data_IF_250753261455
#
_entry.id   IF_250753261455
#
_cell.length_a   1.000
_cell.length_b   1.000
_cell.length_c   1.000
_cell.angle_alpha   90.00
_cell.angle_beta   90.00
_cell.angle_gamma   90.00
#
_symmetry.space_group_name_H-M   'P 1'
#
loop_
_entity.id
_entity.type
_entity.pdbx_description
1 polymer ?
#
# COMPACT_ATOMS: atom_id res chain seq x y z
N UNK A 1 11.43 -37.64 -35.85
CA UNK A 1 11.70 -37.91 -34.56
C UNK A 1 11.04 -39.17 -34.42
N UNK A 2 11.26 -39.56 -33.42
CA UNK A 2 10.74 -40.79 -32.79
C UNK A 2 9.48 -40.07 -31.68
N UNK A 3 8.40 -40.95 -31.66
CA UNK A 3 8.01 -40.38 -30.68
C UNK A 3 8.07 -40.63 -28.93
N UNK A 4 8.31 -39.27 -28.33
CA UNK A 4 8.58 -39.06 -27.11
C UNK A 4 7.97 -39.81 -26.15
N UNK A 5 7.94 -40.83 -25.68
CA UNK A 5 7.23 -41.86 -24.32
C UNK A 5 7.48 -41.07 -23.61
N UNK A 6 6.59 -40.23 -22.82
CA UNK A 6 6.72 -40.04 -21.24
C UNK A 6 6.74 -41.08 -20.20
N UNK A 7 8.06 -40.87 -19.25
CA UNK A 7 7.99 -41.60 -18.19
C UNK A 7 6.50 -42.03 -17.94
N UNK A 8 6.46 -43.28 -17.23
CA UNK A 8 4.89 -43.82 -17.11
C UNK A 8 4.72 -44.11 -15.23
N UNK A 9 5.86 -43.57 -14.68
CA UNK A 9 6.22 -43.57 -13.30
C UNK A 9 5.19 -42.19 -12.75
N UNK A 10 4.53 -42.06 -11.53
CA UNK A 10 4.37 -40.60 -10.92
C UNK A 10 5.78 -40.18 -10.22
N UNK A 11 5.82 -39.34 -11.19
CA UNK A 11 6.90 -38.19 -11.13
C UNK A 11 6.64 -37.47 -9.41
N UNK A 12 7.73 -38.15 -8.62
CA UNK A 12 7.41 -37.50 -6.64
C UNK A 12 7.36 -36.06 -6.74
N UNK A 13 7.12 -35.25 -5.83
CA UNK A 13 7.39 -33.94 -5.76
C UNK A 13 8.39 -33.77 -5.15
N UNK A 14 9.28 -33.62 -5.91
CA UNK A 14 10.81 -33.58 -5.21
C UNK A 14 11.28 -32.17 -5.31
N UNK A 15 11.61 -31.00 -4.41
CA UNK A 15 12.24 -30.19 -4.18
C UNK A 15 13.34 -30.36 -4.74
N UNK A 16 14.13 -29.65 -5.60
CA UNK A 16 15.27 -29.49 -6.53
C UNK A 16 16.06 -28.08 -6.34
N UNK A 17 16.90 -27.91 -5.50
CA UNK A 17 17.70 -27.03 -5.70
C UNK A 17 18.49 -26.59 -6.91
N UNK A 18 18.24 -25.55 -7.37
CA UNK A 18 18.97 -25.85 -9.29
C UNK A 18 19.89 -24.26 -9.13
N UNK A 19 19.92 -23.43 -8.24
CA UNK A 19 20.11 -22.27 -8.38
C UNK A 19 21.98 -21.62 -8.33
N UNK A 20 22.76 -22.97 -8.17
CA UNK A 20 24.13 -23.33 -8.58
C UNK A 20 24.58 -22.41 -9.25
N UNK A 21 24.20 -22.31 -10.33
CA UNK A 21 24.83 -21.53 -11.49
C UNK A 21 24.41 -20.14 -11.88
N UNK A 22 23.44 -19.67 -10.95
CA UNK A 22 23.15 -18.25 -10.92
C UNK A 22 24.34 -17.38 -10.56
N UNK A 23 24.57 -16.49 -11.19
CA UNK A 23 25.61 -14.83 -10.82
C UNK A 23 25.09 -14.27 -9.68
N UNK A 24 25.74 -13.51 -8.86
CA UNK A 24 25.31 -12.66 -7.56
C UNK A 24 24.56 -11.51 -8.79
N UNK A 25 25.41 -10.44 -9.76
CA UNK A 25 24.43 -10.25 -10.45
C UNK A 25 22.78 -10.73 -11.05
N UNK A 26 22.96 -11.29 -11.67
CA UNK A 26 22.18 -11.90 -11.93
C UNK A 26 20.71 -12.15 -10.97
N UNK A 27 21.10 -12.41 -9.78
CA UNK A 27 20.64 -12.57 -8.62
C UNK A 27 19.96 -11.26 -8.47
N UNK A 28 20.61 -10.20 -8.50
CA UNK A 28 20.32 -8.64 -7.91
C UNK A 28 19.07 -8.76 -9.14
N UNK A 29 19.59 -8.37 -10.63
CA UNK A 29 18.40 -8.05 -11.50
C UNK A 29 17.18 -9.17 -11.09
N UNK A 30 17.00 -10.21 -10.99
CA UNK A 30 15.72 -11.14 -10.92
C UNK A 30 15.15 -10.77 -9.43
N UNK A 31 15.54 -10.72 -8.80
CA UNK A 31 14.59 -9.84 -6.63
C UNK A 31 14.53 -8.24 -7.71
N UNK A 32 15.31 -7.57 -8.60
CA UNK A 32 14.50 -6.23 -8.69
C UNK A 32 13.73 -6.64 -9.37
N UNK A 33 13.32 -7.46 -10.46
CA UNK A 33 12.34 -7.51 -11.26
C UNK A 33 11.26 -7.98 -10.62
N UNK A 34 11.19 -9.19 -9.50
CA UNK A 34 10.81 -9.63 -8.82
C UNK A 34 9.71 -8.78 -7.55
N UNK A 35 10.61 -7.67 -6.80
CA UNK A 35 10.30 -6.91 -6.35
C UNK A 35 9.35 -5.31 -6.93
N UNK A 36 9.77 -5.51 -8.36
CA UNK A 36 9.60 -3.88 -8.33
C UNK A 36 7.63 -4.22 -9.08
N UNK A 37 6.86 -5.01 -9.39
CA UNK A 37 5.35 -4.87 -9.00
C UNK A 37 4.91 -5.26 -7.85
N UNK A 38 5.60 -5.35 -6.36
CA UNK A 38 4.93 -5.18 -5.49
C UNK A 38 4.92 -3.75 -4.88
N UNK A 39 6.74 -3.51 -5.11
CA UNK A 39 6.95 -1.98 -4.91
C UNK A 39 5.95 -0.93 -5.42
N UNK A 40 5.53 -1.00 -6.89
CA UNK A 40 4.85 -0.24 -7.50
C UNK A 40 3.04 0.00 -7.28
N UNK A 41 2.79 -1.19 -7.00
CA UNK A 41 2.20 -1.59 -6.08
C UNK A 41 1.31 -0.89 -4.85
N UNK A 42 2.49 -1.08 -3.86
CA UNK A 42 2.74 -0.88 -2.10
C UNK A 42 2.64 1.37 -2.55
N UNK A 43 4.03 1.39 -2.56
CA UNK A 43 4.48 2.89 -2.94
C UNK A 43 3.61 3.78 -3.57
N UNK A 44 2.63 3.53 -5.01
CA UNK A 44 1.47 4.02 -5.54
C UNK A 44 0.14 4.22 -4.85
N UNK A 45 0.06 3.06 -4.22
CA UNK A 45 -1.29 2.61 -3.76
C UNK A 45 -1.67 3.25 -2.32
N UNK A 46 -0.32 3.37 -1.43
CA UNK A 46 -0.72 3.60 0.08
C UNK A 46 -1.74 5.06 -0.11
N UNK A 47 -2.77 5.04 0.94
CA UNK A 47 -3.51 6.06 0.97
C UNK A 47 -2.20 7.28 1.99
N UNK A 48 -2.10 8.79 1.45
CA UNK A 48 -1.85 9.20 3.22
C UNK A 48 -2.37 9.16 4.24
N UNK A 49 -1.65 9.08 4.98
CA UNK A 49 -2.00 8.79 6.52
C UNK A 49 -2.23 10.11 7.42
N UNK A 50 -2.81 10.44 8.24
CA UNK A 50 -2.74 11.81 8.91
C UNK A 50 -3.33 10.99 9.85
N UNK A 51 -2.61 11.35 10.93
CA UNK A 51 -2.77 11.46 12.63
C UNK A 51 -3.18 12.69 12.83
N UNK A 52 -3.94 11.96 14.08
CA UNK A 52 -4.98 13.16 15.09
C UNK A 52 -4.90 12.80 15.98
N UNK A 53 -4.35 11.74 16.50
CA UNK A 53 -4.15 10.77 18.13
C UNK A 53 -3.02 11.46 19.04
N UNK A 54 -2.33 12.26 18.77
CA UNK A 54 -0.88 12.88 19.34
C UNK A 54 -0.01 11.82 19.48
N UNK A 55 0.33 10.70 18.69
CA UNK A 55 0.31 9.54 19.63
C UNK A 55 1.53 8.84 18.22
N UNK A 56 2.63 8.10 17.97
CA UNK A 56 2.88 7.52 17.16
C UNK A 56 2.09 6.32 16.87
N UNK A 57 2.10 6.31 15.47
CA UNK A 57 1.26 5.11 14.82
C UNK A 57 2.26 3.34 14.88
N UNK A 58 1.80 2.55 15.59
CA UNK A 58 2.59 1.77 15.49
C UNK A 58 2.61 0.70 14.34
N UNK A 59 3.29 0.17 14.04
CA UNK A 59 3.69 -0.40 12.54
C UNK A 59 2.75 -1.29 12.40
N UNK A 60 2.03 -2.30 14.13
CA UNK A 60 0.72 -3.28 13.53
C UNK A 60 0.02 -2.67 13.16
N UNK A 61 -0.38 -1.21 12.98
CA UNK A 61 -1.59 -0.45 12.62
C UNK A 61 -1.44 -0.01 11.45
N UNK A 62 -0.18 0.37 10.50
CA UNK A 62 0.15 0.81 9.60
C UNK A 62 0.36 -0.64 8.51
N UNK A 63 0.64 -1.69 8.77
CA UNK A 63 0.79 -3.01 8.14
C UNK A 63 -0.44 -3.44 7.01
N UNK A 64 -1.93 -3.25 7.70
CA UNK A 64 -3.04 -4.10 7.03
C UNK A 64 -3.22 -3.14 5.29
N UNK A 65 -2.45 -1.63 5.95
CA UNK A 65 -2.91 -0.75 4.68
C UNK A 65 -1.87 -0.81 3.46
N UNK A 66 -1.18 -1.83 3.41
CA UNK A 66 0.08 -2.29 2.82
C UNK A 66 -0.61 -3.36 1.89
N UNK A 67 -1.28 -3.96 2.26
CA UNK A 67 -2.35 -5.25 1.54
C UNK A 67 -2.76 -5.31 0.74
N UNK A 68 -2.45 -5.86 -0.54
CA UNK A 68 -2.57 -5.70 -2.16
C UNK A 68 -4.43 -6.05 -1.96
N UNK A 69 -5.37 -6.06 -1.15
CA UNK A 69 -6.65 -6.33 -1.01
C UNK A 69 -7.41 -5.34 -0.88
N UNK A 70 -6.77 -4.34 0.40
CA UNK A 70 -7.08 -3.26 0.77
C UNK A 70 -6.87 -2.04 -0.20
N UNK A 71 -5.66 -2.33 -0.90
CA UNK A 71 -4.98 -0.93 -2.12
C UNK A 71 -6.05 -0.83 -3.14
N UNK A 72 -6.11 -2.58 -3.80
CA UNK A 72 -7.26 -2.74 -4.70
C UNK A 72 -8.88 -2.16 -4.41
N UNK A 73 -8.90 -2.22 -3.24
CA UNK A 73 -10.38 -2.15 -2.39
C UNK A 73 -10.57 -0.63 -2.67
N UNK A 74 -9.64 -0.02 -2.06
CA UNK A 74 -9.01 1.67 -2.43
C UNK A 74 -9.78 2.47 -3.72
N UNK A 75 -8.34 1.47 -5.16
CA UNK A 75 -9.23 2.37 -5.75
C UNK A 75 -10.28 1.56 -6.57
N UNK A 76 -11.06 0.89 -6.46
CA UNK A 76 -12.73 0.74 -6.72
C UNK A 76 -13.25 1.67 -6.02
N UNK A 77 -13.09 1.69 -4.92
CA UNK A 77 -13.87 2.70 -3.94
C UNK A 77 -13.97 4.13 -4.00
N UNK A 78 -12.56 4.82 -4.50
CA UNK A 78 -12.43 5.59 -5.35
C UNK A 78 -13.08 6.13 -6.08
N UNK A 79 -12.93 5.26 -7.23
CA UNK A 79 -13.36 5.05 -8.48
C UNK A 79 -15.17 5.41 -8.22
N UNK A 80 -15.33 4.65 -7.68
CA UNK A 80 -17.04 4.57 -6.94
C UNK A 80 -17.75 6.04 -6.62
N UNK A 81 -16.74 6.07 -5.83
CA UNK A 81 -17.27 7.34 -5.14
C UNK A 81 -17.37 8.58 -5.79
N UNK A 82 -16.43 8.62 -6.62
CA UNK A 82 -16.36 9.89 -7.78
C UNK A 82 -17.89 10.06 -8.68
N UNK A 83 -18.28 8.22 -9.13
CA UNK A 83 -19.23 7.88 -10.11
C UNK A 83 -20.71 8.41 -9.57
N UNK A 84 -20.63 8.21 -8.08
CA UNK A 84 -21.54 8.98 -7.19
C UNK A 84 -21.48 10.62 -6.70
N UNK A 85 -20.49 11.17 -7.00
CA UNK A 85 -20.97 12.63 -6.63
C UNK A 85 -20.89 13.34 -7.67
N UNK A 86 -21.79 14.28 -7.42
CA UNK A 86 -22.46 15.49 -8.04
C UNK A 86 -21.23 16.87 -7.99
N UNK A 87 -20.82 17.25 -6.93
CA UNK A 87 -20.23 18.38 -6.65
C UNK A 87 -18.78 17.56 -5.96
N UNK A 88 -17.72 17.18 -7.20
CA UNK A 88 -16.74 16.61 -6.53
C UNK A 88 -15.44 17.64 -6.85
N UNK A 89 -15.21 18.44 -5.74
CA UNK A 89 -14.08 19.49 -5.57
C UNK A 89 -12.78 18.96 -5.32
N UNK A 90 -11.46 19.67 -5.67
CA UNK A 90 -9.99 19.12 -5.32
C UNK A 90 -9.94 18.91 -3.68
N UNK A 91 -10.89 19.30 -2.71
CA UNK A 91 -11.13 19.37 -1.58
C UNK A 91 -11.60 17.81 -1.06
N UNK A 92 -12.54 17.44 -1.70
CA UNK A 92 -13.39 16.06 -1.90
C UNK A 92 -12.10 14.91 -2.37
N UNK A 93 -11.73 14.83 -3.10
CA UNK A 93 -10.40 14.40 -3.51
C UNK A 93 -9.01 14.33 -3.03
N UNK A 94 -8.84 15.44 -2.09
CA UNK A 94 -7.66 15.53 -1.29
C UNK A 94 -8.44 14.36 -0.20
N UNK A 95 -9.42 14.55 0.30
CA UNK A 95 -9.71 13.29 1.85
C UNK A 95 -10.34 12.31 1.32
N UNK A 96 -10.64 11.89 -0.28
CA UNK A 96 -10.72 10.39 -0.69
C UNK A 96 -9.37 10.11 -0.80
N UNK A 97 -8.32 10.56 -1.18
CA UNK A 97 -7.01 9.70 -1.22
C UNK A 97 -6.57 9.53 0.32
N UNK A 98 -7.07 10.39 1.33
CA UNK A 98 -6.48 9.95 2.91
C UNK A 98 -7.06 9.26 3.42
N UNK A 99 -6.49 8.32 4.79
CA UNK A 99 -7.36 7.81 5.87
C UNK A 99 -6.15 8.51 7.06
N UNK A 100 -7.96 8.60 8.10
CA UNK A 100 -7.53 9.16 9.53
C UNK A 100 -7.36 8.24 10.16
N UNK A 101 -6.62 8.47 10.96
CA UNK A 101 -6.44 7.71 12.58
C UNK A 101 -7.64 8.20 13.40
N UNK A 102 -8.36 8.29 13.99
CA UNK A 102 -8.94 8.53 14.92
C UNK A 102 -9.58 7.63 16.03
N UNK A 103 -9.87 8.88 16.68
CA UNK A 103 -10.50 8.38 18.64
C UNK A 103 -8.99 7.77 19.45
N UNK A 104 -9.37 7.78 20.66
CA UNK A 104 -8.25 7.25 21.54
C UNK A 104 -7.80 5.84 21.95
N UNK A 105 -8.71 5.08 21.01
CA UNK A 105 -8.55 3.84 20.26
C UNK A 105 -7.81 3.70 19.11
N UNK A 106 -7.65 4.75 18.48
CA UNK A 106 -6.71 4.94 17.03
C UNK A 106 -7.33 3.70 15.77
N UNK A 107 -8.22 4.38 15.21
CA UNK A 107 -8.74 3.45 14.34
C UNK A 107 -8.91 4.09 12.70
N UNK A 108 -8.34 3.52 12.13
CA UNK A 108 -8.38 4.01 10.92
C UNK A 108 -9.88 4.40 10.38
N UNK A 109 -10.02 5.62 9.61
CA UNK A 109 -11.16 5.54 9.01
C UNK A 109 -11.30 6.59 7.81
N UNK A 110 -11.94 5.66 6.56
CA UNK A 110 -12.22 7.29 5.70
C UNK A 110 -13.63 6.98 4.90
N UNK A 111 -14.80 7.18 5.78
CA UNK A 111 -15.97 7.28 5.68
C UNK A 111 -15.70 8.52 5.29
N UNK A 112 -17.09 8.80 4.95
CA UNK A 112 -17.20 10.12 3.61
C UNK A 112 -18.45 10.99 5.04
N UNK A 113 -18.55 10.66 6.58
CA UNK A 113 -19.04 11.05 7.38
C UNK A 113 -17.14 11.46 8.08
N UNK A 114 -16.21 10.68 8.24
CA UNK A 114 -14.63 10.96 8.90
C UNK A 114 -14.17 12.14 7.32
N UNK A 115 -14.57 12.73 6.59
CA UNK A 115 -13.99 12.99 5.34
C UNK A 115 -14.48 14.53 5.61
N UNK A 116 -16.01 14.66 6.33
CA UNK A 116 -16.42 16.20 6.06
C UNK A 116 -16.32 17.07 7.00
N UNK A 117 -15.84 15.81 8.24
CA UNK A 117 -15.27 16.66 9.23
C UNK A 117 -13.66 17.19 9.12
N UNK A 118 -12.83 16.53 8.25
CA UNK A 118 -12.01 17.20 7.61
C UNK A 118 -11.56 18.09 6.52
N UNK A 119 -13.18 18.19 6.10
CA UNK A 119 -13.10 18.81 4.64
C UNK A 119 -12.80 20.56 5.54
N UNK A 120 -13.29 20.91 6.37
CA UNK A 120 -13.05 22.25 7.29
C UNK A 120 -11.86 22.85 6.91
N UNK A 121 -11.83 24.29 6.16
CA UNK A 121 -10.55 24.91 6.05
C UNK A 121 -9.28 24.65 7.03
N UNK A 122 -9.59 24.91 8.35
CA UNK A 122 -8.89 24.43 9.25
C UNK A 122 -8.15 23.28 9.64
N UNK A 123 -8.18 22.40 8.38
CA UNK A 123 -7.78 20.89 8.55
C UNK A 123 -7.07 20.32 7.30
N UNK A 124 -7.24 21.18 6.54
CA UNK A 124 -6.90 20.72 4.94
C UNK A 124 -5.98 22.28 4.55
N UNK A 125 -4.25 21.80 4.79
CA UNK A 125 -3.08 22.97 4.22
C UNK A 125 -3.46 23.09 2.99
N UNK A 126 -3.03 22.05 2.18
CA UNK A 126 -2.88 22.23 0.91
C UNK A 126 -3.84 21.23 0.13
N UNK A 127 -4.78 21.56 -1.03
CA UNK A 127 -5.80 21.52 -1.66
C UNK A 127 -5.04 21.22 -2.85
N UNK A 128 -5.31 19.84 -3.71
CA UNK A 128 -5.10 20.16 -5.00
C UNK A 128 -5.32 20.78 -5.97
N UNK A 129 -4.54 21.48 -7.12
CA UNK A 129 -5.00 22.50 -8.08
C UNK A 129 -6.70 22.61 -8.57
N UNK A 130 -6.70 21.11 -9.18
CA UNK A 130 -7.33 20.42 -9.69
C UNK A 130 -8.17 19.29 -9.23
N UNK A 131 -9.80 18.99 -9.46
CA UNK A 131 -10.35 17.77 -9.23
C UNK A 131 -9.86 16.36 -9.89
N UNK A 132 -9.04 16.84 -10.55
CA UNK A 132 -8.20 15.81 -11.02
C UNK A 132 -7.12 15.62 -11.26
N UNK A 133 -6.57 14.72 -11.73
CA UNK A 133 -4.84 14.62 -11.74
C UNK A 133 -4.08 14.89 -12.86
N UNK A 134 -3.19 15.72 -12.78
CA UNK A 134 -2.47 16.39 -13.76
C UNK A 134 -1.99 15.18 -14.80
N UNK A 135 -1.78 14.98 -16.17
CA UNK A 135 -0.89 14.40 -16.66
C UNK A 135 0.76 13.80 -16.65
N UNK A 136 0.60 15.18 -16.26
CA UNK A 136 2.14 15.55 -16.41
C UNK A 136 2.36 15.57 -14.65
N UNK A 137 2.44 14.50 -13.66
CA UNK A 137 2.47 14.39 -12.56
C UNK A 137 2.67 13.11 -11.77
N UNK A 138 3.64 13.52 -10.74
CA UNK A 138 4.34 11.55 -10.22
C UNK A 138 3.10 11.13 -9.56
N UNK A 139 1.75 11.28 -9.62
CA UNK A 139 1.28 10.35 -9.34
C UNK A 139 0.50 9.81 -10.88
N UNK A 140 0.39 10.48 -11.99
CA UNK A 140 0.38 9.90 -13.01
C UNK A 140 1.35 8.58 -13.31
N UNK A 141 2.54 9.67 -13.66
CA UNK A 141 3.86 8.74 -13.43
C UNK A 141 3.46 7.07 -12.98
N UNK A 142 3.47 7.01 -11.40
CA UNK A 142 3.33 6.36 -10.54
C UNK A 142 2.13 4.96 -11.19
N UNK A 143 1.06 5.74 -11.56
CA UNK A 143 -0.16 5.12 -12.34
C UNK A 143 0.07 4.68 -13.68
N UNK A 144 0.84 5.34 -14.10
CA UNK A 144 1.69 4.44 -15.82
C UNK A 144 2.28 3.15 -15.53
N UNK A 145 3.67 4.02 -14.83
CA UNK A 145 4.47 2.37 -14.15
C UNK A 145 3.58 1.27 -14.14
N UNK A 146 2.50 1.31 -13.03
CA UNK A 146 2.30 0.26 -12.50
C UNK A 146 0.79 -0.61 -13.76
N UNK A 147 0.39 0.71 -14.55
CA UNK A 147 -0.45 -0.17 -15.31
C UNK A 147 0.05 -0.74 -16.52
N UNK A 148 1.35 -0.37 -16.84
CA UNK A 148 2.41 -1.03 -18.00
C UNK A 148 2.92 -2.59 -17.49
N UNK A 149 3.12 -2.36 -15.93
CA UNK A 149 3.63 -4.22 -15.48
C UNK A 149 2.50 -4.33 -15.66
N UNK A 150 1.45 -3.88 -15.26
CA UNK A 150 0.37 -5.32 -15.14
C UNK A 150 -0.53 -5.17 -16.66
N UNK A 151 -0.22 -4.76 -17.38
CA UNK A 151 -0.10 -4.89 -19.41
C UNK A 151 0.36 -5.67 -19.72
N UNK A 152 1.59 -6.08 -18.68
CA UNK A 152 3.12 -6.81 -19.71
C UNK A 152 2.63 -8.07 -18.79
N UNK A 153 2.66 -8.22 -17.60
CA UNK A 153 2.31 -9.53 -16.92
C UNK A 153 0.75 -9.91 -17.50
N UNK A 154 -0.17 -9.42 -17.87
CA UNK A 154 -1.49 -9.97 -18.86
C UNK A 154 -1.35 -10.14 -19.90
N UNK A 155 -0.23 -9.70 -20.57
CA UNK A 155 -0.04 -10.39 -22.17
C UNK A 155 1.20 -11.43 -21.74
N UNK A 156 1.23 -11.64 -21.00
CA UNK A 156 2.71 -12.89 -20.57
C UNK A 156 1.49 -13.65 -20.16
N UNK A 157 0.70 -13.74 -18.95
CA UNK A 157 -0.31 -14.69 -19.06
C UNK A 157 -1.38 -15.44 -20.12
N UNK A 158 -1.79 -14.15 -20.66
CA UNK A 158 -2.78 -14.72 -22.21
C UNK A 158 -1.88 -15.10 -23.22
N UNK A 159 -0.42 -14.97 -23.36
CA UNK A 159 0.69 -16.02 -24.56
C UNK A 159 0.76 -17.36 -23.90
N UNK A 160 1.05 -17.48 -22.54
CA UNK A 160 1.20 -18.88 -22.30
C UNK A 160 0.27 -19.59 -21.82
N UNK A 161 -1.23 -18.90 -21.77
CA UNK A 161 -2.53 -19.81 -21.72
C UNK A 161 -2.43 -20.19 -23.00
N UNK A 162 -2.66 -19.16 -24.21
CA UNK A 162 -3.08 -20.01 -25.59
C UNK A 162 -2.27 -20.81 -25.72
N UNK A 163 -0.70 -20.74 -25.77
CA UNK A 163 0.14 -21.73 -25.52
C UNK A 163 0.31 -22.99 -25.06
N UNK A 164 -0.83 -23.28 -24.01
CA UNK A 164 -1.06 -24.18 -22.93
C UNK A 164 0.56 -24.56 -22.12
N UNK A 165 1.67 -23.73 -22.05
CA UNK A 165 2.65 -23.30 -21.47
C UNK A 165 2.59 -23.09 -20.21
N UNK A 166 3.10 -23.96 -19.25
CA UNK A 166 3.48 -23.11 -17.57
C UNK A 166 4.62 -21.84 -18.19
N UNK A 167 3.61 -20.67 -17.18
CA UNK A 167 4.35 -19.48 -17.66
C UNK A 167 5.50 -19.30 -15.93
N UNK A 168 5.86 -20.30 -15.33
CA UNK A 168 6.70 -20.24 -14.50
C UNK A 168 8.30 -19.71 -14.68
N UNK A 169 8.23 -18.28 -14.97
CA UNK A 169 9.92 -17.85 -15.32
C UNK A 169 10.53 -17.57 -14.18
N UNK A 170 11.22 -18.04 -13.14
CA UNK A 170 11.57 -17.75 -12.14
C UNK A 170 10.99 -17.11 -11.13
N UNK A 171 11.51 -16.75 -10.40
CA UNK A 171 11.65 -15.51 -9.48
C UNK A 171 11.07 -13.98 -9.90
N UNK A 172 11.20 -13.53 -10.46
CA UNK A 172 10.68 -12.74 -11.32
C UNK A 172 8.97 -12.42 -11.90
N UNK A 173 8.74 -13.51 -11.81
CA UNK A 173 7.14 -13.81 -11.86
C UNK A 173 6.38 -13.88 -10.94
N UNK A 174 6.87 -14.05 -9.61
CA UNK A 174 6.00 -14.15 -7.93
C UNK A 174 5.44 -12.95 -7.97
N UNK A 175 5.29 -12.00 -8.01
CA UNK A 175 4.36 -11.05 -7.89
C UNK A 175 3.73 -10.37 -9.32
N UNK A 176 3.89 -11.08 -10.66
CA UNK A 176 3.19 -10.87 -11.68
C UNK A 176 1.59 -10.76 -11.57
N UNK A 177 0.74 -11.98 -10.42
CA UNK A 177 -0.28 -11.57 -10.82
C UNK A 177 -1.14 -10.54 -9.72
N UNK A 178 0.30 -9.60 -8.63
CA UNK A 178 -0.38 -7.91 -8.07
C UNK A 178 -0.29 -7.60 -9.30
N UNK A 179 0.96 -7.58 -10.50
CA UNK A 179 0.70 -6.66 -11.50
C UNK A 179 -0.30 -6.84 -11.95
N UNK A 180 -1.07 -7.94 -12.73
CA UNK A 180 -2.31 -7.91 -13.30
C UNK A 180 -3.45 -7.02 -12.42
N UNK A 181 -3.88 -7.50 -10.77
CA UNK A 181 -5.15 -7.04 -10.19
C UNK A 181 -4.62 -5.50 -9.94
N UNK A 182 -3.42 -5.22 -10.36
CA UNK A 182 -3.35 -3.83 -10.43
C UNK A 182 -3.77 -2.68 -11.81
N UNK A 183 -4.08 -4.20 -12.78
CA UNK A 183 -4.74 -2.79 -13.77
C UNK A 183 -6.20 -2.02 -13.28
N UNK A 184 -7.00 -2.66 -11.90
CA UNK A 184 -7.93 -2.20 -11.54
C UNK A 184 -7.89 -0.42 -11.01
N UNK A 185 -6.34 -0.23 -10.97
CA UNK A 185 -5.83 1.25 -10.67
C UNK A 185 -6.45 2.08 -11.66
N UNK A 186 -6.42 1.55 -12.88
CA UNK A 186 -6.87 2.41 -14.35
C UNK A 186 -8.41 3.30 -13.90
N UNK A 187 -8.79 2.59 -13.58
CA UNK A 187 -10.77 2.74 -12.78
C UNK A 187 -10.06 4.47 -12.17
N UNK A 188 -9.48 4.35 -11.26
CA UNK A 188 -9.13 5.75 -10.45
C UNK A 188 -8.05 6.37 -10.20
N UNK A 189 -7.26 6.13 -11.53
CA UNK A 189 -6.15 7.04 -12.22
C UNK A 189 -6.79 8.64 -12.40
N UNK A 190 -7.72 8.83 -12.92
CA UNK A 190 -7.82 9.95 -12.88
C UNK A 190 -8.14 11.12 -11.39
N UNK A 191 -7.91 10.17 -10.59
CA UNK A 191 -8.72 10.64 -9.04
C UNK A 191 -7.40 10.11 -7.73
N UNK A 192 -6.59 9.54 -8.33
CA UNK A 192 -5.14 9.27 -7.29
C UNK A 192 -4.33 10.18 -6.82
N UNK A 193 -4.55 10.33 -6.30
CA UNK A 193 -3.14 11.79 -6.18
C UNK A 193 -2.67 11.63 -4.40
N UNK A 194 -1.35 11.79 -4.46
CA UNK A 194 -0.42 12.22 -3.31
C UNK A 194 0.10 14.27 -3.34
N UNK A 195 -0.74 14.86 -4.38
CA UNK A 195 -0.39 16.58 -4.27
C UNK A 195 -1.28 16.70 -3.20
N UNK A 196 -1.32 16.75 -2.06
CA UNK A 196 -2.15 17.51 -0.87
C UNK A 196 -1.21 16.98 0.30
N UNK A 197 -2.28 18.21 1.31
CA UNK A 197 -1.44 17.76 2.76
C UNK A 197 -2.74 18.33 3.90
N UNK A 198 -3.03 17.67 4.75
CA UNK A 198 -3.92 17.94 5.91
C UNK A 198 -2.95 17.98 7.15
N UNK A 199 -3.34 18.80 8.03
CA UNK A 199 -2.65 19.38 9.33
C UNK A 199 -2.30 18.14 10.13
N UNK A 200 -1.46 18.14 10.87
CA UNK A 200 -1.02 17.15 11.62
C UNK A 200 -1.55 17.34 13.05
N UNK A 201 -1.73 16.63 13.78
CA UNK A 201 -1.93 16.68 15.26
C UNK A 201 -0.82 17.78 16.04
N UNK A 202 0.74 17.67 15.79
CA UNK A 202 1.61 18.65 16.07
C UNK A 202 1.56 19.86 15.95
N UNK A 203 0.72 20.35 14.80
CA UNK A 203 0.35 21.94 14.27
C UNK A 203 -0.64 22.61 14.97
N UNK A 204 -1.01 21.86 15.66
CA UNK A 204 -2.86 22.32 16.41
C UNK A 204 -2.67 23.03 17.80
N UNK A 205 -1.21 22.34 18.58
CA UNK A 205 -1.24 23.19 19.45
C UNK A 205 -0.54 24.43 19.32
N UNK A 206 0.06 24.62 18.34
CA UNK A 206 0.61 26.09 18.07
C UNK A 206 -0.26 27.17 17.76
N UNK A 207 -1.16 27.03 17.20
CA UNK A 207 -2.48 27.85 17.04
C UNK A 207 -3.18 28.56 18.66
N UNK A 208 -3.44 27.59 19.37
CA UNK A 208 -4.58 27.88 20.15
C UNK A 208 -4.32 28.89 21.30
N UNK A 209 -2.98 29.72 21.31
CA UNK A 209 -2.93 30.79 22.23
C UNK A 209 -2.62 31.90 21.70
N UNK A 210 -3.66 32.97 21.41
CA UNK A 210 -3.63 34.34 21.09
C UNK A 210 -3.04 34.99 22.51
N UNK A 211 -2.09 35.48 22.70
CA UNK A 211 -1.00 35.97 23.44
C UNK A 211 -2.39 37.08 24.31
N UNK A 212 -3.04 36.83 25.05
CA UNK A 212 -3.60 37.55 25.61
C UNK A 212 -2.98 38.82 26.51
N UNK A 213 -1.55 39.02 26.34
CA UNK A 213 -0.45 39.21 27.79
C UNK A 213 0.59 40.23 27.00
N UNK A 214 -0.02 41.21 26.38
CA UNK A 214 0.90 42.49 26.10
C UNK A 214 0.49 43.69 25.46
N UNK A 215 -0.55 44.51 26.43
CA UNK A 215 -1.20 45.46 26.14
C UNK A 215 -1.14 46.19 27.38
N UNK A 216 -0.11 46.74 28.02
CA UNK A 216 -0.20 47.37 28.80
C UNK A 216 1.85 48.18 29.35
N UNK A 217 1.55 49.56 28.80
CA UNK A 217 3.23 50.03 28.66
C UNK A 217 4.23 49.74 27.84
N UNK A 218 4.64 50.56 26.77
CA UNK A 218 5.38 51.90 27.78
C UNK A 218 5.26 52.87 26.21
N UNK A 219 4.50 53.99 26.02
CA UNK A 219 4.38 55.36 25.42
C UNK A 219 5.91 56.13 25.92
N UNK A 220 6.99 56.03 25.40
CA UNK A 220 8.04 56.66 25.49
C UNK A 220 9.02 56.09 24.51
N UNK A 221 9.06 56.37 23.78
CA UNK A 221 10.53 56.91 23.02
C UNK A 221 10.41 57.50 21.28
N UNK A 222 9.47 58.47 21.71
CA UNK A 222 9.22 59.18 20.70
C UNK A 222 10.35 60.69 20.74
N UNK A 223 11.83 60.26 20.81
CA UNK A 223 12.95 61.39 20.52
C UNK A 223 13.85 60.38 20.61
N UNK A 224 14.44 60.38 19.08
CA UNK A 224 16.40 60.55 18.61
C UNK A 224 16.52 59.94 17.63
N UNK A 225 16.95 61.26 16.34
CA UNK A 225 17.79 60.75 15.65
C UNK A 225 17.25 60.38 14.21
N UNK A 226 16.83 61.72 13.75
CA UNK A 226 17.15 61.98 11.90
C UNK A 226 18.77 62.40 11.47
N UNK A 227 18.74 61.59 10.71
CA UNK A 227 20.49 62.06 9.43
C UNK A 227 21.35 61.21 9.84
N UNK A 228 21.48 60.63 7.88
CA UNK A 228 22.34 60.83 7.49
C UNK A 228 22.26 60.47 6.18
N UNK A 229 22.53 60.84 5.40
CA UNK A 229 22.55 60.68 3.73
C UNK A 229 24.33 60.48 3.39
N UNK A 230 24.32 60.44 2.00
CA UNK A 230 25.65 59.90 1.72
C UNK A 230 25.97 58.37 1.77
N UNK A 231 26.34 57.21 0.45
CA UNK A 231 26.56 57.95 -0.63
C UNK A 231 27.83 57.19 -1.09
N UNK A 232 28.11 56.60 -2.12
CA UNK A 232 28.98 55.88 -2.96
C UNK A 232 28.87 54.55 -4.09
N UNK A 233 29.24 55.27 -5.37
CA UNK A 233 29.36 54.39 -6.20
C UNK A 233 29.53 52.87 -6.79
N UNK A 234 29.39 52.38 -7.96
CA UNK A 234 29.47 51.23 -8.98
C UNK A 234 31.30 50.34 -8.43
N UNK A 235 30.92 49.35 -9.66
CA UNK A 235 32.09 48.00 -9.73
C UNK A 235 31.40 46.99 -9.42
N UNK A 236 31.76 46.50 -11.05
CA UNK A 236 31.32 45.27 -11.48
C UNK A 236 32.50 43.89 -11.13
N UNK A 237 32.57 43.19 -11.80
CA UNK A 237 31.81 41.46 -11.75
C UNK A 237 33.18 40.48 -11.78
N UNK A 238 32.95 39.29 -11.60
CA UNK A 238 33.68 38.01 -11.87
C UNK A 238 34.49 37.28 -10.57
N UNK A 239 34.11 35.78 -11.07
CA UNK A 239 34.19 34.79 -9.46
C UNK A 239 33.33 33.43 -9.31
N UNK A 240 33.87 32.94 -10.35
CA UNK A 240 33.75 31.59 -10.00
C UNK A 240 34.24 30.92 -9.01
N UNK A 241 33.97 29.79 -8.43
CA UNK A 241 34.74 28.87 -7.69
C UNK A 241 33.64 27.77 -7.39
N UNK A 242 34.38 26.51 -7.63
CA UNK A 242 34.04 25.05 -7.33
C UNK A 242 34.91 24.98 -6.65
N UNK A 243 34.86 23.86 -5.35
CA UNK A 243 35.52 23.02 -4.66
C UNK A 243 34.66 22.12 -3.76
N UNK A 244 34.21 21.62 -3.03
CA UNK A 244 34.86 19.62 -2.85
C UNK A 244 35.84 19.96 -1.44
N UNK A 245 35.04 19.24 -0.30
CA UNK A 245 35.87 19.21 0.84
C UNK A 245 35.15 17.22 1.05
N UNK A 246 35.39 16.53 0.75
CA UNK A 246 36.50 15.76 1.22
C UNK A 246 35.89 14.86 2.39
N UNK A 247 36.04 13.76 3.24
CA UNK A 247 36.35 12.87 4.16
C UNK A 247 37.00 13.01 5.16
N UNK A 248 36.74 13.13 6.41
CA UNK A 248 37.42 11.93 7.33
C UNK A 248 36.58 12.57 8.92
N UNK A 249 36.13 11.37 9.45
CA UNK A 249 36.86 9.99 9.78
C UNK A 249 37.13 10.63 11.28
N UNK A 250 36.33 9.69 12.24
CA UNK A 250 36.80 9.30 13.10
C UNK A 250 36.14 8.28 13.79
N UNK A 251 36.51 6.98 14.28
CA UNK A 251 36.53 6.04 15.46
C UNK A 251 36.18 6.69 16.68
N UNK A 252 35.20 6.04 17.39
CA UNK A 252 34.61 6.16 19.03
C UNK A 252 33.74 4.80 19.64
N UNK A 253 34.49 3.71 19.44
CA UNK A 253 33.80 2.52 20.82
C UNK A 253 33.73 2.69 22.05
N UNK A 254 32.79 2.38 21.80
CA UNK A 254 32.19 2.14 23.38
C UNK A 254 30.93 1.18 23.48
N UNK A 255 31.79 0.05 24.50
CA UNK A 255 31.65 -1.18 24.97
C UNK A 255 30.69 -1.11 26.55
N UNK A 256 29.21 -1.92 25.94
CA UNK A 256 28.15 -2.09 27.15
C UNK A 256 27.97 -3.39 27.09
N UNK A 257 28.20 -4.21 28.18
CA UNK A 257 28.05 -5.68 28.55
C UNK A 257 26.51 -6.10 28.46
N UNK A 258 26.13 -7.47 28.32
CA UNK A 258 24.89 -8.01 28.22
C UNK A 258 23.84 -8.41 29.37
N UNK A 259 23.03 -7.25 29.39
CA UNK A 259 21.45 -7.38 30.24
C UNK A 259 20.51 -8.73 29.76
N UNK A 260 21.08 -9.71 31.42
CA UNK A 260 20.44 -10.96 31.28
C UNK A 260 19.02 -10.80 30.80
N UNK A 261 17.92 -11.32 30.49
CA UNK A 261 16.76 -11.07 30.17
C UNK A 261 15.96 -12.26 31.47
N UNK A 262 16.14 -11.71 32.79
CA UNK A 262 14.91 -12.69 33.30
C UNK A 262 13.17 -12.90 32.97
N UNK A 263 12.72 -13.64 32.78
CA UNK A 263 11.29 -13.88 32.84
C UNK A 263 10.36 -13.52 34.33
N UNK A 264 8.99 -12.97 34.60
CA UNK A 264 8.40 -12.70 35.55
C UNK A 264 7.79 -13.42 36.08
N UNK A 265 7.70 -14.55 36.66
CA UNK A 265 7.02 -15.86 37.38
C UNK A 265 5.25 -14.96 37.38
N UNK A 266 4.66 -16.25 37.58
CA UNK A 266 3.29 -15.87 38.42
C UNK A 266 3.24 -15.84 40.09
N UNK A 267 2.98 -15.02 40.41
CA UNK A 267 2.32 -14.78 41.98
C UNK A 267 1.03 -14.36 42.04
N UNK A 268 0.81 -15.31 42.05
CA UNK A 268 -0.94 -15.77 42.93
C UNK A 268 -0.74 -15.09 44.74
N UNK A 269 -1.57 -14.57 44.98
CA UNK A 269 -1.80 -13.72 46.64
C UNK A 269 -1.93 -13.08 46.98
N UNK A 270 -3.30 -12.18 47.24
CA UNK A 270 -4.49 -12.34 48.43
C UNK A 270 -3.99 -10.93 49.21
N UNK A 271 -5.70 -11.07 49.42
CA UNK A 271 -5.62 -9.92 50.27
C UNK A 271 -5.48 -8.70 50.73
N UNK A 272 -6.70 -7.63 50.48
CA UNK A 272 -7.20 -7.08 51.55
C UNK A 272 -6.38 -5.91 51.94
N UNK A 273 -6.70 -4.49 51.13
CA UNK A 273 -6.73 -3.15 52.25
C UNK A 273 -7.23 -1.81 51.90
N UNK A 274 -8.02 -1.62 52.39
CA UNK A 274 -8.84 0.13 52.01
C UNK A 274 -7.96 1.16 52.34
N UNK A 275 -7.96 1.88 51.72
CA UNK A 275 -7.69 3.66 52.14
C UNK A 275 -8.73 4.10 51.96
N UNK A 276 -9.99 4.24 52.95
CA UNK A 276 -10.50 5.67 53.07
C UNK A 276 -10.01 6.93 52.31
N UNK A 277 -10.34 7.57 51.76
CA UNK A 277 -9.80 8.91 51.83
C UNK A 277 -11.15 9.60 51.47
N UNK A 278 -11.75 10.70 52.05
CA UNK A 278 -12.18 11.69 51.48
C UNK A 278 -12.33 12.75 50.30
N UNK A 279 -12.82 12.53 49.38
CA UNK A 279 -12.84 13.65 47.95
C UNK A 279 -14.18 14.18 47.97
N UNK A 280 -13.35 15.30 48.46
CA UNK A 280 -14.80 16.63 48.68
C UNK A 280 -15.08 16.71 47.24
N UNK A 281 -16.47 16.29 47.31
CA UNK A 281 -17.45 16.75 46.71
C UNK A 281 -17.93 18.27 46.18
N UNK A 282 -17.00 18.76 44.94
CA UNK A 282 -17.35 19.87 43.75
C UNK A 282 -18.54 19.63 43.68
N UNK A 283 -19.64 20.75 43.80
CA UNK A 283 -21.04 20.33 43.16
C UNK A 283 -20.94 20.77 41.63
N UNK A 284 -21.83 20.22 40.92
CA UNK A 284 -22.11 19.98 39.82
C UNK A 284 -22.01 21.31 38.90
N UNK A 285 -21.16 21.05 37.75
CA UNK A 285 -21.40 21.55 36.39
C UNK A 285 -21.86 20.03 35.54
N UNK A 286 -23.36 19.99 35.64
CA UNK A 286 -23.81 19.28 34.43
C UNK A 286 -23.70 20.13 33.38
N UNK A 287 -22.61 19.55 32.27
CA UNK A 287 -21.98 19.80 31.55
C UNK A 287 -22.68 19.06 30.81
N UNK A 288 -24.34 19.94 29.68
CA UNK A 288 -24.79 18.96 29.06
C UNK A 288 -23.93 18.88 27.68
N UNK A 289 -24.38 17.18 27.43
CA UNK A 289 -23.76 16.04 26.25
C UNK A 289 -24.27 17.25 25.49
N UNK A 290 -23.88 17.73 24.44
CA UNK A 290 -24.26 18.28 23.15
C UNK A 290 -24.72 17.12 22.53
N UNK A 291 -26.39 16.51 23.10
CA UNK A 291 -26.47 15.09 22.35
C UNK A 291 -27.44 16.11 21.04
N UNK A 292 -27.30 15.11 19.56
CA UNK A 292 -27.77 15.42 18.27
C UNK A 292 -27.41 15.93 18.05
N UNK A 293 -26.21 16.28 17.27
CA UNK A 293 -26.34 16.93 15.50
C UNK A 293 -26.93 16.22 14.89
N UNK A 294 -28.29 16.18 14.73
CA UNK A 294 -28.63 15.84 13.62
C UNK A 294 -28.03 16.24 12.37
N UNK A 295 -27.26 14.62 11.94
CA UNK A 295 -26.63 14.13 10.26
C UNK A 295 -27.58 14.30 9.42
N UNK A 296 -28.14 15.72 9.17
CA UNK A 296 -28.31 16.55 7.80
C UNK A 296 -27.24 15.67 6.64
N UNK A 297 -27.48 14.61 6.44
CA UNK A 297 -26.59 14.27 5.16
C UNK A 297 -26.31 15.32 4.44
N UNK A 298 -24.54 15.60 4.70
CA UNK A 298 -24.43 17.04 3.74
C UNK A 298 -24.90 16.76 1.90
N UNK A 299 -25.43 18.17 1.79
CA UNK A 299 -25.86 18.56 0.42
C UNK A 299 -25.08 18.02 -0.87
N UNK A 300 -23.65 17.46 -0.61
CA UNK A 300 -22.89 16.80 -2.04
C UNK A 300 -23.32 15.61 -1.90
N UNK A 301 -23.60 14.88 -0.71
CA UNK A 301 -23.78 13.27 -1.20
C UNK A 301 -25.52 13.71 -1.68
N UNK A 302 -25.96 13.82 -2.30
CA UNK A 302 -27.40 13.37 -2.97
C UNK A 302 -26.91 12.26 -4.14
N UNK A 303 -27.00 10.81 -3.33
CA UNK A 303 -26.71 9.77 -3.58
C UNK A 303 -27.54 9.81 -5.17
N UNK A 304 -27.23 9.72 -6.32
CA UNK A 304 -27.87 9.04 -7.33
C UNK A 304 -27.49 7.72 -7.54
N UNK A 305 -28.75 6.92 -7.18
CA UNK A 305 -28.58 5.27 -8.24
C UNK A 305 -27.46 5.60 -9.59
N UNK A 306 -26.28 5.81 -9.48
CA UNK A 306 -25.62 6.11 -10.51
C UNK A 306 -25.86 4.74 -11.08
N UNK A 307 -26.10 3.96 -12.25
CA UNK A 307 -25.96 2.86 -13.01
C UNK A 307 -24.26 2.61 -13.22
N UNK A 308 -23.70 3.61 -13.47
CA UNK A 308 -22.18 3.90 -13.65
C UNK A 308 -21.41 3.17 -12.88
N UNK A 309 -21.45 3.35 -11.33
CA UNK A 309 -21.20 2.49 -9.82
C UNK A 309 -21.65 1.44 -9.53
N UNK A 310 -22.69 0.94 -10.43
CA UNK A 310 -23.03 -0.44 -10.18
C UNK A 310 -22.74 -1.07 -11.49
N UNK A 311 -22.12 -0.65 -12.32
CA UNK A 311 -21.54 -1.12 -14.04
C UNK A 311 -20.09 -1.16 -13.49
N UNK A 312 -19.47 -0.24 -13.07
CA UNK A 312 -18.12 -0.33 -12.39
C UNK A 312 -17.59 -1.20 -11.15
N UNK A 313 -18.71 -1.84 -10.78
CA UNK A 313 -19.03 -2.86 -9.86
C UNK A 313 -18.79 -4.16 -10.02
N UNK A 314 -20.07 -4.44 -11.28
CA UNK A 314 -19.92 -5.74 -11.90
C UNK A 314 -18.98 -6.05 -12.67
N UNK A 315 -18.28 -4.90 -13.18
CA UNK A 315 -16.75 -5.12 -14.38
C UNK A 315 -15.50 -5.55 -13.40
N UNK A 316 -15.36 -4.80 -12.14
CA UNK A 316 -14.26 -5.42 -11.35
C UNK A 316 -14.26 -6.81 -10.66
N UNK A 317 -15.90 -7.29 -10.14
CA UNK A 317 -16.33 -8.34 -9.61
C UNK A 317 -16.15 -9.67 -10.72
N UNK A 318 -16.17 -9.29 -12.42
CA UNK A 318 -16.57 -10.16 -13.39
C UNK A 318 -14.69 -10.06 -13.24
N UNK A 319 -13.76 -9.43 -13.36
CA UNK A 319 -12.58 -9.21 -13.27
C UNK A 319 -11.72 -10.41 -12.45
N UNK A 320 -12.35 -10.07 -11.31
CA UNK A 320 -11.48 -11.29 -9.89
C UNK A 320 -12.37 -12.61 -10.21
N UNK A 321 -13.50 -12.54 -10.56
CA UNK A 321 -14.51 -14.01 -11.12
C UNK A 321 -13.52 -14.66 -12.13
N UNK A 322 -13.37 -14.11 -12.93
CA UNK A 322 -12.75 -14.88 -14.41
C UNK A 322 -11.15 -15.18 -13.89
N UNK A 323 -10.14 -14.18 -12.84
CA UNK A 323 -9.49 -14.79 -12.49
C UNK A 323 -9.30 -15.89 -11.63
N UNK A 324 -10.35 -16.40 -10.47
CA UNK A 324 -10.21 -16.99 -9.94
C UNK A 324 -10.62 -18.38 -10.34
N UNK A 325 -11.77 -18.20 -11.78
CA UNK A 325 -11.68 -19.27 -12.74
C UNK A 325 -10.58 -19.80 -12.91
N UNK A 326 -9.91 -18.70 -13.85
CA UNK A 326 -8.54 -19.64 -14.24
C UNK A 326 -7.50 -20.14 -13.58
N UNK A 327 -7.79 -19.62 -12.27
CA UNK A 327 -6.81 -20.85 -11.24
C UNK A 327 -7.56 -22.04 -10.57
N UNK A 328 -8.87 -21.79 -10.62
CA UNK A 328 -9.15 -23.10 -10.27
C UNK A 328 -9.31 -23.83 -11.14
N UNK A 329 -9.64 -23.75 -12.59
CA UNK A 329 -8.95 -24.56 -13.49
C UNK A 329 -7.51 -25.16 -13.63
N UNK A 330 -7.01 -24.42 -13.28
CA UNK A 330 -5.03 -24.70 -13.65
C UNK A 330 -5.06 -25.99 -12.33
N UNK A 331 -5.95 -25.53 -11.22
CA UNK A 331 -6.08 -27.02 -10.12
C UNK A 331 -6.38 -28.15 -9.95
N UNK A 332 -7.55 -27.90 -11.11
CA UNK A 332 -7.97 -29.08 -11.45
C UNK A 332 -7.68 -29.69 -12.47
N UNK A 333 -6.48 -29.02 -13.29
CA UNK A 333 -5.67 -29.60 -14.64
C UNK A 333 -4.62 -30.73 -13.93
N UNK A 334 -4.94 -32.23 -12.94
CA UNK A 334 -3.87 -33.03 -12.94
C UNK A 334 -2.69 -32.66 -13.50
N UNK A 335 -2.79 -32.95 -14.89
CA UNK A 335 -1.47 -32.78 -15.98
C UNK A 335 -0.79 -31.02 -15.25
N UNK A 336 -1.30 -30.42 -15.23
CA UNK A 336 -0.75 -29.32 -14.57
C UNK A 336 0.34 -29.39 -13.05
N UNK A 337 -0.74 -29.90 -12.45
CA UNK A 337 -0.23 -30.17 -10.87
C UNK A 337 0.70 -31.01 -10.77
N UNK A 338 1.04 -31.95 -11.86
CA UNK A 338 2.39 -33.15 -12.08
C UNK A 338 3.22 -32.30 -12.44
N UNK A 339 3.54 -31.29 -13.13
CA UNK A 339 4.25 -30.91 -13.97
C UNK A 339 4.79 -29.51 -12.75
N UNK A 340 3.87 -28.37 -11.78
CA UNK A 340 4.42 -27.82 -11.16
C UNK A 340 5.26 -27.93 -10.15
N UNK A 341 6.52 -27.00 -10.10
CA UNK A 341 7.34 -26.92 -9.14
C UNK A 341 6.63 -26.46 -7.70
N UNK A 342 7.20 -26.57 -6.34
CA UNK A 342 7.23 -26.65 -5.53
C UNK A 342 6.85 -24.77 -4.99
N UNK A 343 7.73 -24.21 -5.36
CA UNK A 343 6.82 -22.44 -5.96
C UNK A 343 6.33 -22.53 -6.88
N UNK A 344 5.57 -22.79 -7.71
CA UNK A 344 4.36 -22.50 -8.73
C UNK A 344 3.21 -23.01 -8.13
N UNK A 345 3.20 -24.15 -6.97
CA UNK A 345 1.84 -24.46 -6.06
C UNK A 345 1.83 -23.80 -5.07
N UNK A 346 2.98 -23.40 -4.21
CA UNK A 346 2.92 -22.17 -3.15
C UNK A 346 2.32 -21.01 -3.58
N UNK A 347 2.68 -20.49 -4.90
CA UNK A 347 2.30 -19.45 -5.58
C UNK A 347 0.75 -19.19 -6.45
N UNK A 348 0.81 -20.45 -6.77
CA UNK A 348 -0.91 -20.72 -7.43
C UNK A 348 -1.94 -20.68 -6.04
N UNK A 349 -1.03 -21.37 -4.60
CA UNK A 349 -2.40 -21.18 -3.44
C UNK A 349 -1.80 -19.64 -2.84
N UNK A 350 -1.11 -19.09 -2.45
CA UNK A 350 -0.95 -17.73 -1.91
C UNK A 350 -1.98 -16.76 -3.28
N UNK A 351 -1.97 -16.50 -4.43
CA UNK A 351 -2.71 -15.81 -4.93
C UNK A 351 -3.99 -16.11 -5.73
N UNK A 352 -4.70 -17.74 -5.09
CA UNK A 352 -5.64 -18.51 -5.12
C UNK A 352 -6.46 -17.55 -3.99
N UNK A 353 -6.23 -17.66 -2.61
CA UNK A 353 -6.52 -17.03 -1.68
C UNK A 353 -6.63 -15.44 -1.48
N UNK A 354 -5.43 -15.08 -2.28
CA UNK A 354 -6.13 -12.97 -2.28
C UNK A 354 -6.80 -13.10 -3.30
N UNK A 355 -7.20 -13.56 -4.29
CA UNK A 355 -8.49 -13.56 -5.08
C UNK A 355 -9.79 -13.81 -4.82
N UNK A 356 -9.53 -14.79 -4.01
CA UNK A 356 -10.81 -15.14 -3.99
C UNK A 356 -11.41 -14.64 -2.41
N UNK A 357 -10.79 -14.18 -1.59
CA UNK A 357 -10.62 -13.10 -0.58
C UNK A 357 -11.27 -12.10 -0.94
N UNK A 358 -10.44 -11.37 -2.14
CA UNK A 358 -11.16 -10.22 -2.36
C UNK A 358 -12.34 -10.07 -2.83
N UNK A 359 -12.84 -11.10 -3.88
CA UNK A 359 -13.85 -11.86 -4.67
C UNK A 359 -15.01 -11.69 -3.06
N UNK A 360 -14.62 -12.67 -2.19
CA UNK A 360 -15.28 -12.47 -1.23
C UNK A 360 -16.25 -11.53 -0.30
N UNK A 361 -15.32 -10.43 -0.02
CA UNK A 361 -14.95 -9.41 0.95
C UNK A 361 -15.33 -7.97 -0.14
N UNK A 362 -15.66 -8.30 -1.29
CA UNK A 362 -16.01 -7.26 -2.30
C UNK A 362 -17.83 -8.05 -2.64
N UNK A 363 -17.92 -8.71 -2.69
CA UNK A 363 -19.45 -9.19 -2.89
C UNK A 363 -19.87 -9.08 -1.57
N UNK A 364 -19.39 -9.26 -0.34
CA UNK A 364 -20.17 -8.93 0.95
C UNK A 364 -20.17 -7.76 1.32
N UNK A 365 -19.44 -6.59 1.27
CA UNK A 365 -19.48 -4.93 1.84
C UNK A 365 -19.93 -4.45 0.68
N UNK A 366 -19.73 -5.07 -0.80
CA UNK A 366 -20.71 -4.26 -1.59
C UNK A 366 -22.52 -4.68 -1.27
N UNK A 367 -22.81 -6.03 -1.32
CA UNK A 367 -24.40 -6.32 -1.04
C UNK A 367 -24.87 -5.64 -0.05
N UNK A 368 -23.99 -5.66 1.18
CA UNK A 368 -24.16 -4.93 2.45
C UNK A 368 -24.43 -3.37 2.08
N UNK A 369 -24.19 -3.10 1.38
CA UNK A 369 -24.29 -1.16 1.30
C UNK A 369 -22.90 -0.67 1.76
N UNK A 370 -21.79 -1.33 2.30
CA UNK A 370 -20.62 -0.90 2.81
C UNK A 370 -19.57 -0.03 2.46
N UNK A 371 -20.05 0.71 1.35
CA UNK A 371 -18.88 1.04 0.62
C UNK A 371 -18.72 2.86 0.29
N UNK A 372 -19.10 3.10 1.88
CA UNK A 372 -18.80 4.44 2.18
C UNK A 372 -17.13 4.42 2.71
N UNK A 373 -16.91 3.94 2.91
CA UNK A 373 -15.14 4.17 3.26
C UNK A 373 -14.37 3.31 2.00
N UNK A 374 -13.40 4.49 1.63
CA UNK A 374 -12.24 3.59 1.16
C UNK A 374 -11.16 2.92 1.33
N UNK A 375 -11.17 2.85 2.69
CA UNK A 375 -10.58 1.91 3.01
C UNK A 375 -11.58 0.13 3.46
N UNK A 376 -11.28 -0.74 3.40
CA UNK A 376 -11.84 -2.47 3.62
C UNK A 376 -12.14 -2.08 4.90
N UNK A 377 -13.46 -2.24 5.17
CA UNK A 377 -14.55 -2.29 6.54
C UNK A 377 -13.55 -2.87 7.57
N UNK A 378 -13.04 -4.33 7.58
CA UNK A 378 -12.35 -5.10 8.42
C UNK A 378 -10.84 -4.41 8.22
N UNK A 379 -10.61 -3.43 8.27
CA UNK A 379 -9.00 -2.82 8.04
C UNK A 379 -8.22 -3.23 9.58
N UNK A 380 -9.33 -2.53 10.47
CA UNK A 380 -9.21 -2.38 11.88
C UNK A 380 -8.71 -3.83 12.71
N UNK A 381 -9.41 -4.79 11.92
CA UNK A 381 -9.91 -5.91 12.43
C UNK A 381 -8.01 -6.63 13.06
N UNK A 382 -8.03 -7.21 14.06
CA UNK A 382 -6.74 -8.30 14.84
C UNK A 382 -6.82 -9.58 13.61
N UNK A 383 -8.10 -9.84 13.03
CA UNK A 383 -7.62 -11.27 11.77
C UNK A 383 -7.43 -10.42 10.55
N UNK A 384 -7.65 -9.38 10.46
CA UNK A 384 -7.40 -9.03 9.30
C UNK A 384 -5.86 -8.71 9.32
N UNK A 385 -5.11 -7.99 10.61
CA UNK A 385 -3.85 -7.94 10.29
C UNK A 385 -3.06 -9.21 10.38
N UNK A 386 -3.56 -10.28 11.37
CA UNK A 386 -3.07 -11.67 11.18
C UNK A 386 -3.24 -12.63 10.04
N UNK A 387 -4.07 -12.30 9.30
CA UNK A 387 -4.36 -12.53 8.05
C UNK A 387 -2.54 -11.87 6.85
N UNK A 388 -2.60 -10.15 7.21
CA UNK A 388 -1.94 -9.96 6.59
C UNK A 388 -0.26 -10.40 6.91
N UNK A 389 -0.09 -10.51 8.35
CA UNK A 389 1.21 -10.83 8.46
C UNK A 389 1.54 -12.48 7.32
N UNK A 390 0.38 -13.37 7.61
CA UNK A 390 0.24 -14.76 7.10
C UNK A 390 0.83 -14.88 5.59
N UNK A 391 -0.19 -13.72 4.82
CA UNK A 391 0.12 -13.64 3.67
C UNK A 391 1.51 -13.39 3.05
N UNK A 392 1.89 -11.95 3.99
CA UNK A 392 3.71 -11.51 3.71
C UNK A 392 5.02 -13.07 3.45
N UNK A 393 4.22 -13.64 5.14
CA UNK A 393 5.24 -14.17 5.15
C UNK A 393 5.14 -15.45 4.35
N UNK A 394 3.88 -15.57 3.49
CA UNK A 394 3.66 -16.84 2.62
C UNK A 394 5.07 -16.37 1.46
N UNK A 395 4.45 -15.21 0.90
CA UNK A 395 5.17 -14.48 -0.33
C UNK A 395 6.67 -14.51 -0.02
N UNK A 396 6.88 -13.84 0.88
CA UNK A 396 8.54 -14.42 1.48
C UNK A 396 8.98 -15.79 1.39
N UNK A 397 8.45 -16.94 1.61
CA UNK A 397 8.38 -17.81 1.91
C UNK A 397 8.27 -18.50 -0.16
N UNK A 398 7.74 -17.68 -0.95
CA UNK A 398 7.49 -18.63 -2.12
C UNK A 398 8.40 -17.45 -2.77
N UNK A 399 8.93 -16.81 -2.41
CA UNK A 399 10.21 -15.72 -3.31
C UNK A 399 11.35 -17.09 -2.79
N UNK A 400 11.76 -17.31 -1.47
CA UNK A 400 12.63 -18.15 -1.34
C UNK A 400 11.94 -19.82 -2.13
N UNK A 401 11.80 -19.93 -2.44
CA UNK A 401 11.28 -21.31 -2.85
C UNK A 401 11.49 -21.11 -4.02
N UNK A 402 11.17 -20.12 -4.80
CA UNK A 402 10.96 -19.65 -6.22
C UNK A 402 12.82 -19.52 -6.30
N UNK A 403 13.18 -18.87 -5.47
CA UNK A 403 14.94 -19.20 -5.71
C UNK A 403 16.32 -19.96 -5.84
N UNK A 404 15.65 -20.74 -4.67
CA UNK A 404 16.26 -22.42 -4.47
C UNK A 404 16.33 -23.05 -5.97
N UNK A 405 14.47 -23.12 -6.63
CA UNK A 405 14.30 -23.75 -7.51
C UNK A 405 14.97 -23.32 -9.11
N UNK A 406 15.24 -22.11 -9.35
CA UNK A 406 15.25 -21.07 -10.46
C UNK A 406 16.96 -21.72 -10.55
N UNK A 407 16.49 -21.80 -12.37
CA UNK A 407 18.26 -22.09 -12.81
C UNK A 407 18.07 -21.36 -14.05
N UNK A 408 19.07 -21.40 -15.04
CA UNK A 408 18.76 -20.33 -16.25
C UNK A 408 19.04 -21.48 -16.87
N UNK A 409 18.29 -21.24 -18.42
CA UNK A 409 18.58 -22.77 -19.39
C UNK A 409 19.69 -22.26 -20.38
N UNK A 410 20.14 -23.26 -21.70
CA UNK A 410 21.24 -22.66 -22.46
C UNK A 410 20.71 -21.59 -23.40
N UNK A 411 19.51 -20.87 -23.26
CA UNK A 411 19.34 -19.60 -24.05
C UNK A 411 19.26 -18.71 -23.33
N UNK A 412 19.48 -18.93 -22.06
CA UNK A 412 19.73 -17.44 -20.97
C UNK A 412 18.40 -17.54 -20.48
N UNK A 413 17.07 -18.40 -20.81
CA UNK A 413 15.81 -18.00 -19.76
C UNK A 413 16.33 -18.69 -18.62
N UNK A 414 15.57 -17.95 -17.30
CA UNK A 414 15.26 -18.55 -15.84
C UNK A 414 13.82 -19.43 -16.07
N UNK A 415 13.91 -20.12 -15.47
CA UNK A 415 13.08 -21.10 -14.97
C UNK A 415 12.70 -22.20 -13.75
N UNK A 416 12.20 -22.29 -13.35
CA UNK A 416 11.48 -23.23 -12.26
C UNK A 416 11.92 -24.55 -12.35
N UNK A 417 11.50 -25.08 -14.02
CA UNK A 417 11.06 -26.49 -14.48
C UNK A 417 12.81 -26.92 -14.04
N UNK A 418 12.39 -28.31 -14.05
CA UNK A 418 13.72 -29.37 -13.92
C UNK A 418 14.12 -29.45 -15.30
N UNK A 419 15.94 -29.76 -15.45
CA UNK A 419 16.00 -29.80 -16.38
C UNK A 419 16.10 -31.45 -16.99
N UNK A 420 15.47 -32.35 -16.22
CA UNK A 420 14.93 -33.69 -16.62
C UNK A 420 13.87 -33.48 -17.31
N UNK A 421 13.52 -31.87 -17.29
CA UNK A 421 11.81 -32.50 -17.85
C UNK A 421 11.95 -32.13 -19.52
N UNK A 422 13.33 -31.87 -20.24
CA UNK A 422 13.37 -32.03 -21.61
C UNK A 422 12.80 -30.47 -22.51
N UNK A 423 12.22 -29.65 -20.95
CA UNK A 423 11.75 -28.59 -21.27
C UNK A 423 12.43 -27.47 -22.21
N UNK A 424 13.78 -27.60 -22.20
CA UNK A 424 14.77 -26.22 -22.96
C UNK A 424 14.80 -26.24 -24.03
N UNK A 425 14.62 -26.97 -24.90
CA UNK A 425 14.88 -26.75 -26.28
C UNK A 425 13.05 -25.96 -26.57
N UNK A 426 12.01 -26.53 -26.07
CA UNK A 426 10.58 -25.17 -26.16
C UNK A 426 10.32 -24.47 -25.75
N UNK A 427 11.05 -24.27 -24.69
CA UNK A 427 11.38 -22.70 -24.11
C UNK A 427 11.96 -21.86 -25.08
N UNK A 428 13.49 -22.23 -25.30
CA UNK A 428 14.44 -21.66 -26.20
C UNK A 428 13.79 -21.36 -27.59
N UNK A 429 13.03 -22.23 -28.25
CA UNK A 429 12.54 -22.19 -29.63
C UNK A 429 11.36 -21.00 -29.41
N UNK A 430 10.45 -21.04 -28.22
CA UNK A 430 9.34 -20.04 -27.93
C UNK A 430 9.69 -18.42 -28.10
N UNK A 431 10.66 -18.70 -26.73
CA UNK A 431 11.69 -17.05 -27.24
C UNK A 431 12.20 -16.70 -27.40
N UNK A 432 12.55 -17.43 -29.20
CA UNK A 432 13.62 -16.80 -30.17
C UNK A 432 11.91 -17.09 -31.29
N UNK A 433 11.01 -17.55 -31.11
CA UNK A 433 9.81 -17.44 -32.22
C UNK A 433 8.90 -16.14 -31.29
N UNK A 434 9.55 -15.46 -30.36
CA UNK A 434 8.66 -14.25 -30.13
C UNK A 434 9.46 -12.85 -29.84
N UNK A 435 10.54 -13.31 -30.42
CA UNK A 435 11.73 -12.40 -30.62
C UNK A 435 11.89 -11.58 -32.00
#
# INVERSE_FOLDING_TARGET
>A
MAPFSPPSGPVPYQFLVQSQNVSVSEWFAQLTLCFAPLAGHVLVGIPTLVNRTGRPIPLSRRIPLFNPITIAWRYVMIADRRLRCNGWTPAHMAATNAVFLEGDVGRWTSSEAAMERYLAPSSLIKAPPKSHVDLISVSMLGTLVVVFQGAQALYESVIAAALKSMLIRGPASVFMPIAISSLVRLFAAPWITQDFAFRDWEDWDCVATPDTTSTSSSTADAARLTGREEGVEEGGPVGNNTAQTEADGKEGTQRESPETLELPRAVEDSDNDTPKNPHVLLPGSAAATPDIITTTTPLWIRHRPGWLSITLRVVVLFFFLAMVGVQVSHFFNHHALARSSLSGIALGLLYHVLTALFLALSVVYMLQGKTNDTMIPCVNSTWYLVYTIVWYTWAVVTVVLSALEVRRTSCGIYTVFRASAGLDEELCSYYFAGT
#
